data_IF_761011966046
#
_entry.id   IF_761011966046
#
_cell.length_a   1.000
_cell.length_b   1.000
_cell.length_c   1.000
_cell.angle_alpha   90.00
_cell.angle_beta   90.00
_cell.angle_gamma   90.00
#
_symmetry.space_group_name_H-M   'P 1'
#
loop_
_entity.id
_entity.type
_entity.pdbx_description
1 polymer ?
#
# COMPACT_ATOMS: atom_id res chain seq x y z
N UNK A 1 11.21 12.20 -7.57
CA UNK A 1 11.34 10.86 -7.00
C UNK A 1 13.28 11.25 -6.12
N UNK A 2 12.51 10.68 -4.63
CA UNK A 2 13.70 10.25 -3.89
C UNK A 2 14.62 9.08 -3.45
N UNK A 3 14.42 7.78 -4.62
CA UNK A 3 14.39 6.56 -4.33
C UNK A 3 15.75 6.56 -4.98
N UNK A 4 16.66 5.75 -4.50
CA UNK A 4 18.14 5.52 -4.62
C UNK A 4 18.54 3.84 -4.54
N UNK A 5 19.16 3.65 -5.66
CA UNK A 5 19.83 1.62 -5.42
C UNK A 5 21.00 2.53 -4.97
N UNK A 6 21.28 1.55 -3.96
CA UNK A 6 23.02 1.47 -3.14
C UNK A 6 23.24 -0.19 -3.51
N UNK A 7 24.58 0.05 -4.38
CA UNK A 7 25.34 -1.22 -5.16
C UNK A 7 25.56 -1.87 -3.61
N UNK A 8 25.16 -3.11 -3.93
CA UNK A 8 25.95 -4.51 -3.51
C UNK A 8 27.05 -4.73 -4.64
N UNK A 9 26.46 -6.13 -4.89
CA UNK A 9 27.06 -7.01 -5.69
C UNK A 9 26.82 -6.32 -7.75
N UNK A 10 26.26 -5.47 -7.44
CA UNK A 10 25.53 -4.36 -8.96
C UNK A 10 25.17 -5.66 -9.47
N UNK A 11 24.57 -6.78 -9.51
CA UNK A 11 23.64 -7.67 -9.79
C UNK A 11 22.46 -7.47 -10.56
N UNK A 12 21.77 -6.43 -9.80
CA UNK A 12 20.09 -6.09 -9.68
C UNK A 12 19.84 -4.55 -10.36
N UNK A 13 21.17 -4.05 -10.55
CA UNK A 13 21.04 -2.61 -10.89
C UNK A 13 21.33 -2.19 -12.68
N UNK A 14 20.71 -1.67 -13.50
CA UNK A 14 21.50 -1.18 -14.31
C UNK A 14 21.95 -0.03 -14.77
N UNK A 15 22.41 -0.31 -15.32
CA UNK A 15 24.00 1.10 -15.40
C UNK A 15 22.78 2.66 -15.56
N UNK A 16 22.18 2.44 -16.60
CA UNK A 16 21.67 3.28 -17.23
C UNK A 16 20.14 4.00 -17.24
N UNK A 17 19.74 3.02 -16.88
CA UNK A 17 17.76 3.47 -16.54
C UNK A 17 17.91 3.20 -15.03
N UNK A 18 18.37 3.00 -13.88
CA UNK A 18 18.20 2.69 -12.72
C UNK A 18 18.85 3.75 -12.01
N UNK A 19 17.84 4.47 -10.95
CA UNK A 19 18.95 5.50 -10.39
C UNK A 19 19.60 5.05 -8.93
N UNK A 20 20.74 4.61 -9.66
CA UNK A 20 21.79 4.46 -8.65
C UNK A 20 22.71 5.05 -8.12
N UNK A 21 23.10 6.58 -8.95
CA UNK A 21 24.39 7.57 -8.23
C UNK A 21 24.06 8.51 -7.45
N UNK A 22 24.59 8.72 -5.85
CA UNK A 22 24.46 9.71 -4.96
C UNK A 22 24.52 11.14 -5.48
N UNK A 23 23.94 11.87 -6.35
CA UNK A 23 24.27 12.85 -7.40
C UNK A 23 22.74 13.07 -8.10
N UNK A 24 22.79 14.34 -8.00
CA UNK A 24 21.27 14.78 -9.43
C UNK A 24 20.23 14.45 -8.94
N UNK A 25 19.30 15.09 -9.62
CA UNK A 25 17.95 14.70 -8.93
C UNK A 25 17.28 14.07 -9.83
N UNK A 26 17.98 13.20 -10.61
CA UNK A 26 16.83 12.03 -11.34
C UNK A 26 17.93 10.72 -10.93
N UNK A 27 19.16 10.86 -10.43
CA UNK A 27 20.09 9.96 -9.90
C UNK A 27 20.72 8.61 -10.73
N UNK A 28 20.45 8.94 -11.64
CA UNK A 28 20.55 8.26 -13.40
C UNK A 28 22.04 8.59 -14.12
N UNK A 29 22.95 7.99 -14.47
CA UNK A 29 24.02 8.29 -14.98
C UNK A 29 23.65 9.16 -16.10
N UNK A 30 24.36 10.29 -16.06
CA UNK A 30 24.13 11.74 -17.40
C UNK A 30 24.96 11.24 -18.88
N UNK A 31 25.78 10.79 -18.66
CA UNK A 31 26.75 9.74 -19.74
C UNK A 31 25.58 8.84 -20.73
N UNK A 32 25.97 8.96 -22.13
CA UNK A 32 25.37 8.85 -23.33
C UNK A 32 25.85 7.64 -23.89
N UNK A 33 24.98 5.99 -23.20
CA UNK A 33 25.07 5.05 -23.74
C UNK A 33 25.77 4.75 -25.07
N UNK A 34 25.60 5.30 -25.83
CA UNK A 34 26.19 5.33 -27.42
C UNK A 34 25.71 3.71 -27.58
N UNK A 35 26.77 2.87 -28.23
CA UNK A 35 26.71 1.55 -28.77
C UNK A 35 27.68 0.55 -27.84
N UNK A 36 27.40 1.04 -26.36
CA UNK A 36 27.78 0.46 -25.00
C UNK A 36 27.32 -0.98 -24.92
N UNK A 37 27.44 -1.75 -24.95
CA UNK A 37 26.85 -3.21 -24.83
C UNK A 37 26.60 -3.94 -23.42
N UNK A 38 27.70 -2.79 -22.18
CA UNK A 38 27.17 -2.93 -20.72
C UNK A 38 25.53 -2.32 -20.19
N UNK A 39 25.38 -3.44 -19.14
CA UNK A 39 23.98 -3.22 -18.90
C UNK A 39 23.79 -2.93 -17.43
N UNK A 40 24.70 -3.82 -16.69
CA UNK A 40 24.51 -3.91 -15.10
C UNK A 40 25.72 -3.54 -14.90
N UNK A 41 25.63 -2.69 -13.20
CA UNK A 41 26.40 -2.36 -12.59
C UNK A 41 27.76 -3.53 -12.02
N UNK A 42 27.34 -4.74 -12.28
CA UNK A 42 28.13 -5.86 -11.99
C UNK A 42 29.39 -5.89 -12.68
N UNK A 43 28.74 -5.91 -13.92
CA UNK A 43 30.04 -6.04 -15.36
C UNK A 43 31.24 -4.82 -15.23
N UNK A 44 30.79 -3.23 -14.15
CA UNK A 44 32.12 -2.81 -13.65
C UNK A 44 32.62 -2.86 -12.27
N UNK A 45 32.34 -4.48 -12.24
CA UNK A 45 32.89 -4.52 -10.97
C UNK A 45 33.68 -5.44 -11.14
N UNK A 46 35.51 -5.43 -10.72
CA UNK A 46 36.92 -6.49 -10.72
C UNK A 46 36.41 -7.56 -9.86
N UNK A 47 35.52 -8.76 -10.28
CA UNK A 47 35.27 -10.12 -8.85
C UNK A 47 36.52 -10.17 -8.48
N UNK A 48 37.84 -10.42 -8.75
CA UNK A 48 38.63 -10.72 -7.83
C UNK A 48 39.31 -9.60 -7.20
N UNK A 49 39.20 -8.77 -6.95
CA UNK A 49 39.35 -7.42 -6.59
C UNK A 49 38.91 -6.81 -5.06
N UNK A 50 37.25 -7.14 -5.72
CA UNK A 50 35.95 -6.78 -5.19
C UNK A 50 36.17 -5.04 -5.40
N UNK A 51 36.39 -4.86 -6.28
CA UNK A 51 36.97 -3.40 -6.93
C UNK A 51 36.18 -2.56 -7.72
N UNK A 52 35.77 -1.20 -8.11
CA UNK A 52 35.18 -0.96 -9.60
C UNK A 52 36.53 -0.74 -10.26
N UNK A 53 36.27 -1.34 -11.84
CA UNK A 53 37.32 -1.01 -13.11
C UNK A 53 37.33 0.42 -13.24
N UNK A 54 38.33 0.39 -12.69
CA UNK A 54 38.66 2.20 -13.18
C UNK A 54 38.66 2.58 -14.53
N UNK A 55 39.64 1.74 -15.08
CA UNK A 55 39.62 1.95 -16.54
C UNK A 55 38.52 1.65 -17.34
N UNK A 56 37.67 0.63 -17.09
CA UNK A 56 36.77 0.34 -17.88
C UNK A 56 35.41 1.47 -17.33
N UNK A 57 35.78 2.44 -16.62
CA UNK A 57 34.67 3.19 -15.81
C UNK A 57 34.97 4.11 -16.52
N UNK A 58 36.22 5.17 -16.56
CA UNK A 58 36.92 6.05 -17.14
C UNK A 58 36.27 6.36 -18.77
N UNK A 59 36.43 4.95 -19.40
CA UNK A 59 36.37 4.93 -20.77
C UNK A 59 34.85 4.89 -21.20
N UNK A 60 34.18 4.48 -20.68
CA UNK A 60 32.71 4.50 -20.37
C UNK A 60 31.55 5.21 -20.17
N UNK A 61 32.43 6.37 -18.85
CA UNK A 61 31.45 7.20 -18.65
C UNK A 61 32.08 8.65 -18.62
N UNK A 62 31.55 9.87 -18.78
CA UNK A 62 31.86 10.86 -18.55
C UNK A 62 32.81 11.52 -17.10
N UNK A 63 33.27 12.35 -17.05
CA UNK A 63 34.49 12.68 -16.04
C UNK A 63 33.63 12.31 -14.27
N UNK A 64 32.57 13.45 -14.81
CA UNK A 64 31.63 13.81 -13.72
C UNK A 64 31.01 12.38 -12.88
N UNK A 65 30.69 11.27 -14.22
CA UNK A 65 29.80 10.23 -13.70
C UNK A 65 30.67 8.73 -13.04
N UNK A 66 32.24 8.80 -13.94
CA UNK A 66 32.97 8.36 -13.70
C UNK A 66 33.40 8.55 -11.75
N UNK A 67 34.02 9.70 -11.59
CA UNK A 67 34.15 10.26 -10.53
C UNK A 67 33.16 9.73 -9.07
N UNK A 68 31.73 10.19 -9.46
CA UNK A 68 30.53 9.48 -8.43
C UNK A 68 30.48 8.21 -8.48
N UNK A 69 30.97 7.25 -9.68
CA UNK A 69 31.11 5.90 -9.43
C UNK A 69 31.91 5.05 -8.52
N UNK A 70 32.67 5.66 -8.79
CA UNK A 70 33.98 5.27 -8.04
C UNK A 70 34.77 5.73 -6.33
N UNK A 71 33.31 7.03 -6.10
CA UNK A 71 33.43 6.67 -4.67
C UNK A 71 31.94 6.36 -4.12
N UNK A 72 31.60 5.37 -4.36
CA UNK A 72 30.71 4.35 -4.05
C UNK A 72 31.02 3.29 -3.58
N UNK A 73 31.03 2.69 -2.19
CA UNK A 73 31.78 1.68 -1.81
C UNK A 73 31.12 0.71 -2.28
N UNK A 74 32.35 -0.44 -2.33
CA UNK A 74 31.66 -2.08 -2.75
C UNK A 74 31.82 -2.61 -1.55
N UNK A 75 30.77 -3.67 -1.06
CA UNK A 75 31.43 -4.55 0.05
C UNK A 75 31.35 -5.82 -0.33
N UNK A 76 32.04 -6.67 -0.51
CA UNK A 76 32.21 -7.95 -0.35
C UNK A 76 30.88 -8.79 0.23
N UNK A 77 30.22 -9.71 -0.68
CA UNK A 77 29.23 -9.82 0.18
C UNK A 77 27.58 -9.04 0.69
N UNK A 78 27.37 -8.09 0.16
CA UNK A 78 26.43 -6.96 0.48
C UNK A 78 26.01 -7.24 -0.97
N UNK A 79 24.18 -7.55 -0.58
CA UNK A 79 22.84 -7.17 -1.56
C UNK A 79 22.87 -5.73 -2.22
N UNK A 80 22.52 -5.69 -3.72
CA UNK A 80 21.74 -4.45 -3.79
C UNK A 80 20.82 -4.09 -3.28
N UNK A 81 20.36 -2.86 -2.66
CA UNK A 81 19.24 -2.44 -2.47
C UNK A 81 18.33 -0.80 -2.59
N UNK A 82 17.41 -1.13 -2.99
CA UNK A 82 16.93 0.46 -2.61
C UNK A 82 16.42 1.21 -1.53
N UNK A 83 17.15 2.26 -1.39
CA UNK A 83 17.06 3.13 -0.24
C UNK A 83 16.01 4.73 -0.11
N UNK A 84 15.58 5.24 0.84
CA UNK A 84 15.16 6.58 0.47
C UNK A 84 16.44 7.33 0.54
N UNK A 85 16.79 7.81 -0.64
CA UNK A 85 17.91 9.22 -0.69
C UNK A 85 18.08 9.85 0.65
N UNK A 86 17.02 10.51 1.44
CA UNK A 86 17.31 11.89 1.77
C UNK A 86 17.07 11.11 3.49
N UNK A 87 16.98 9.78 3.50
CA UNK A 87 17.44 9.60 5.15
C UNK A 87 18.70 8.61 4.85
N UNK A 88 19.64 8.21 6.02
CA UNK A 88 20.93 8.50 6.30
C UNK A 88 20.96 7.37 6.20
N UNK A 89 19.98 6.50 6.37
CA UNK A 89 20.43 4.60 6.92
C UNK A 89 19.20 4.25 5.79
N UNK A 90 18.68 4.91 4.62
CA UNK A 90 18.18 4.53 3.29
C UNK A 90 16.71 4.28 3.53
N UNK A 91 15.94 5.01 4.78
CA UNK A 91 14.44 3.92 5.28
C UNK A 91 13.82 5.18 5.08
N UNK A 92 12.58 5.27 4.20
CA UNK A 92 11.36 6.00 4.57
C UNK A 92 10.92 5.93 5.56
N UNK A 93 10.35 7.80 5.41
CA UNK A 93 9.13 8.14 6.31
C UNK A 93 8.08 9.04 5.66
N UNK A 94 6.76 9.13 6.02
CA UNK A 94 6.61 10.16 5.87
C UNK A 94 7.09 11.50 6.49
N UNK A 95 7.72 12.07 7.51
CA UNK A 95 7.92 13.18 8.00
C UNK A 95 9.21 13.51 6.68
N UNK A 96 10.23 12.72 6.65
CA UNK A 96 11.25 13.34 5.88
C UNK A 96 11.03 13.05 4.42
N UNK A 97 9.80 12.59 3.73
CA UNK A 97 9.21 12.84 2.89
C UNK A 97 8.45 13.86 2.39
N UNK A 98 7.76 14.60 3.74
CA UNK A 98 7.45 15.62 3.48
C UNK A 98 7.90 17.14 4.08
N UNK A 99 9.35 16.90 4.33
CA UNK A 99 10.08 17.61 4.37
C UNK A 99 11.23 18.01 3.19
N UNK A 100 11.18 17.09 2.53
CA UNK A 100 11.42 17.45 0.70
C UNK A 100 11.04 18.14 0.12
N UNK A 101 9.36 17.68 0.05
CA UNK A 101 8.21 18.75 -0.60
C UNK A 101 8.53 19.89 -0.06
N UNK A 102 8.72 20.13 1.14
CA UNK A 102 8.53 22.37 2.03
C UNK A 102 9.78 22.25 1.45
N UNK A 103 10.85 21.71 1.25
CA UNK A 103 12.61 22.31 0.86
C UNK A 103 12.10 22.38 -0.61
N UNK A 104 11.59 21.88 -1.30
CA UNK A 104 11.48 21.90 -2.88
C UNK A 104 10.69 22.84 -2.73
N UNK A 105 9.40 23.65 -2.58
CA UNK A 105 8.66 24.41 -2.58
C UNK A 105 9.20 25.79 -1.91
N UNK A 106 10.10 25.45 -1.23
CA UNK A 106 11.34 26.81 -0.73
C UNK A 106 12.32 27.17 -1.76
N UNK A 107 12.54 26.31 -2.08
CA UNK A 107 13.46 26.70 -3.07
C UNK A 107 12.96 26.91 -4.50
N UNK A 108 12.01 26.72 -5.26
CA UNK A 108 10.94 27.37 -5.88
C UNK A 108 10.65 28.64 -5.38
N UNK A 109 10.44 28.81 -4.35
CA UNK A 109 9.85 30.33 -4.17
C UNK A 109 10.86 31.31 -3.94
N UNK A 110 11.91 30.95 -4.00
CA UNK A 110 13.06 31.58 -4.08
C UNK A 110 13.21 31.88 -5.72
N UNK A 111 13.29 31.20 -6.48
CA UNK A 111 13.54 31.44 -8.10
C UNK A 111 12.23 32.02 -8.49
N UNK A 112 11.19 32.44 -7.84
CA UNK A 112 9.71 33.18 -8.12
C UNK A 112 9.38 34.36 -8.12
N UNK A 113 9.26 35.35 -8.48
CA UNK A 113 9.08 37.07 -8.17
C UNK A 113 8.24 36.82 -7.29
N UNK A 114 8.56 38.14 -6.17
CA UNK A 114 8.34 37.84 -5.04
C UNK A 114 6.65 38.70 -4.81
N UNK A 115 6.08 37.65 -4.60
CA UNK A 115 4.18 38.03 -4.24
C UNK A 115 4.17 38.19 -2.85
N UNK A 116 4.22 39.46 -2.55
CA UNK A 116 3.69 40.36 -1.10
C UNK A 116 2.45 39.53 -1.27
N UNK A 117 1.45 39.09 -0.23
CA UNK A 117 0.29 38.94 0.75
C UNK A 117 0.66 38.87 1.96
N UNK A 118 0.66 39.63 2.74
CA UNK A 118 0.57 39.94 3.97
C UNK A 118 -0.81 39.41 4.47
N UNK A 119 -0.59 37.69 5.53
CA UNK A 119 -1.60 37.34 6.10
C UNK A 119 -1.50 38.02 7.33
N UNK A 120 -2.71 38.91 7.87
CA UNK A 120 -2.19 39.15 9.56
C UNK A 120 -2.02 38.29 10.55
N UNK A 121 -1.21 38.12 10.81
CA UNK A 121 -0.76 37.65 12.63
C UNK A 121 -2.17 37.20 12.96
N UNK A 122 -2.84 36.38 13.14
CA UNK A 122 -3.68 36.29 14.22
C UNK A 122 -2.89 34.86 15.16
N UNK A 123 -1.94 35.59 15.82
CA UNK A 123 -1.33 34.71 17.03
C UNK A 123 -2.60 34.39 17.88
N UNK A 124 -3.23 33.32 17.70
CA UNK A 124 -4.18 32.58 18.83
C UNK A 124 -3.19 31.66 19.21
N UNK A 125 -2.23 32.82 20.39
CA UNK A 125 -1.94 31.68 21.84
C UNK A 125 -3.09 30.75 22.24
N UNK A 126 -3.88 29.62 21.60
CA UNK A 126 -4.35 28.57 21.60
C UNK A 126 -3.76 27.99 22.68
N UNK A 127 -3.74 27.43 23.82
CA UNK A 127 -3.23 26.88 24.80
C UNK A 127 -3.64 25.46 24.88
N UNK A 128 -3.01 24.45 23.89
CA UNK A 128 -2.62 23.57 23.11
C UNK A 128 -2.83 22.20 24.35
N UNK A 129 -2.01 22.26 25.03
CA UNK A 129 -1.58 22.01 26.45
C UNK A 129 -3.34 21.44 27.22
N UNK A 130 -4.11 22.40 27.32
CA UNK A 130 -5.35 22.52 27.76
C UNK A 130 -6.38 21.91 26.72
N UNK A 131 -5.93 21.74 25.00
CA UNK A 131 -7.27 21.31 24.07
C UNK A 131 -6.80 19.44 24.34
N UNK A 132 -5.73 19.40 24.25
CA UNK A 132 -5.05 17.42 24.56
C UNK A 132 -5.42 17.09 25.39
N UNK A 133 -5.59 17.88 27.12
CA UNK A 133 -6.30 17.33 27.85
C UNK A 133 -7.57 17.12 28.30
N UNK A 134 -8.29 17.65 26.87
CA UNK A 134 -10.10 17.26 27.05
C UNK A 134 -10.05 15.93 26.90
N UNK A 135 -11.01 15.15 27.81
CA UNK A 135 -11.77 13.82 27.71
C UNK A 135 -12.19 13.51 26.47
N UNK A 136 -11.84 13.59 25.03
CA UNK A 136 -12.25 13.84 24.05
C UNK A 136 -11.75 13.08 23.00
N UNK A 137 -12.17 12.42 22.68
CA UNK A 137 -11.51 11.41 21.71
C UNK A 137 -10.68 11.91 20.87
N UNK A 138 -9.15 11.32 20.13
CA UNK A 138 -8.49 12.35 19.70
C UNK A 138 -8.62 12.68 18.57
N UNK A 139 -9.51 12.32 17.37
CA UNK A 139 -9.60 12.71 16.07
C UNK A 139 -10.34 14.10 16.32
N UNK A 140 -11.59 14.27 17.45
CA UNK A 140 -11.75 15.71 17.70
C UNK A 140 -10.79 16.66 18.19
N UNK A 141 -9.89 16.35 18.99
CA UNK A 141 -8.86 16.94 19.30
C UNK A 141 -8.17 17.39 17.83
N UNK A 142 -7.40 16.40 17.16
CA UNK A 142 -7.35 16.38 15.66
C UNK A 142 -8.11 17.47 14.94
N UNK A 143 -9.67 17.02 14.78
CA UNK A 143 -10.69 18.20 13.82
C UNK A 143 -10.64 19.47 14.21
N UNK A 144 -10.74 19.59 16.33
CA UNK A 144 -10.36 20.91 16.50
C UNK A 144 -8.99 21.78 15.65
N UNK A 145 -7.84 20.83 16.28
CA UNK A 145 -6.76 21.48 15.87
C UNK A 145 -6.80 21.91 14.41
N UNK A 146 -7.51 21.02 13.55
CA UNK A 146 -7.10 21.34 12.12
C UNK A 146 -8.24 22.74 11.89
N UNK A 147 -9.24 22.75 12.50
CA UNK A 147 -10.09 23.90 12.30
C UNK A 147 -9.77 24.97 13.05
N UNK A 148 -8.91 25.57 14.07
CA UNK A 148 -8.05 26.46 14.99
C UNK A 148 -6.75 26.82 13.68
N UNK A 149 -6.77 25.68 13.03
CA UNK A 149 -5.33 26.19 12.31
C UNK A 149 -5.59 26.43 10.97
N UNK A 150 -7.05 26.74 10.28
CA UNK A 150 -7.21 27.37 9.20
C UNK A 150 -6.76 26.23 8.24
N UNK A 151 -7.06 24.90 8.40
CA UNK A 151 -6.45 24.15 7.68
C UNK A 151 -7.71 22.81 7.24
N UNK A 152 -8.99 23.35 7.31
CA UNK A 152 -10.08 22.55 6.59
C UNK A 152 -10.40 23.22 5.48
N UNK A 153 -10.59 22.82 4.20
CA UNK A 153 -11.38 23.51 3.01
C UNK A 153 -12.72 23.49 3.49
N UNK A 154 -12.66 24.98 3.63
CA UNK A 154 -13.76 25.77 3.96
C UNK A 154 -14.06 26.14 2.09
N UNK A 155 -15.20 25.79 1.51
CA UNK A 155 -15.57 25.93 -0.14
C UNK A 155 -14.88 27.23 -0.70
N UNK A 156 -14.47 28.35 -0.14
CA UNK A 156 -13.94 29.43 -0.38
C UNK A 156 -12.46 29.53 -1.28
N UNK A 157 -11.63 28.24 -0.84
CA UNK A 157 -10.28 28.04 -1.20
C UNK A 157 -10.35 27.30 -2.30
N UNK A 158 -11.42 26.41 -2.84
CA UNK A 158 -11.80 25.50 -4.03
C UNK A 158 -11.44 26.33 -5.74
N UNK A 159 -11.58 27.73 -5.13
CA UNK A 159 -11.66 28.49 -6.41
C UNK A 159 -10.23 28.84 -7.14
N UNK A 160 -9.19 29.14 -6.53
CA UNK A 160 -7.87 29.23 -6.67
C UNK A 160 -6.71 29.15 -7.30
N UNK A 161 -6.83 27.20 -6.95
CA UNK A 161 -5.50 26.63 -7.25
C UNK A 161 -5.96 25.47 -7.75
N UNK A 162 -5.44 25.12 -9.15
CA UNK A 162 -5.22 23.75 -10.04
C UNK A 162 -4.77 22.43 -9.15
N UNK A 163 -5.47 22.02 -8.12
CA UNK A 163 -5.13 20.99 -6.74
C UNK A 163 -5.33 19.91 -7.86
N UNK A 164 -6.34 19.35 -8.65
CA UNK A 164 -7.03 18.24 -9.51
C UNK A 164 -5.95 17.71 -10.35
N UNK A 165 -5.28 18.52 -10.61
CA UNK A 165 -3.59 18.05 -11.81
C UNK A 165 -2.35 17.73 -10.64
N UNK A 166 -2.25 18.23 -9.78
CA UNK A 166 -1.23 17.77 -8.28
C UNK A 166 -1.74 16.26 -7.82
N UNK A 167 -2.93 16.00 -7.78
CA UNK A 167 -3.32 14.76 -6.84
C UNK A 167 -2.88 13.64 -7.88
N UNK A 168 -2.88 13.70 -9.24
CA UNK A 168 -2.96 12.22 -10.57
C UNK A 168 -1.40 12.08 -10.24
N UNK A 169 -0.78 13.32 -10.37
CA UNK A 169 0.75 12.88 -10.28
C UNK A 169 1.54 12.28 -8.80
N UNK A 170 1.13 12.20 -8.07
CA UNK A 170 0.92 11.38 -6.51
C UNK A 170 0.46 10.12 -6.41
N UNK A 171 -0.66 9.68 -7.27
CA UNK A 171 -1.25 8.52 -7.47
C UNK A 171 -0.19 7.74 -8.55
N UNK A 172 0.23 7.98 -9.43
CA UNK A 172 1.25 7.28 -10.41
C UNK A 172 2.51 7.16 -9.92
N UNK A 173 3.09 8.20 -8.99
CA UNK A 173 4.17 7.85 -8.24
C UNK A 173 4.06 6.66 -6.78
N UNK A 174 2.99 6.33 -6.50
CA UNK A 174 2.34 5.27 -5.50
C UNK A 174 2.71 3.95 -5.89
N UNK A 175 1.81 3.97 -7.12
CA UNK A 175 1.93 2.84 -7.80
C UNK A 175 3.01 2.45 -8.20
N UNK A 176 4.38 3.42 -8.79
CA UNK A 176 5.40 2.42 -9.18
C UNK A 176 6.43 2.20 -7.67
N UNK A 177 5.89 2.90 -6.88
CA UNK A 177 6.61 2.48 -5.49
C UNK A 177 6.28 0.89 -5.04
N UNK A 178 4.82 1.52 -5.29
CA UNK A 178 4.32 -0.10 -4.74
C UNK A 178 4.54 -1.31 -5.31
N UNK A 179 4.44 -1.44 -6.86
CA UNK A 179 5.05 -2.45 -7.98
C UNK A 179 6.23 -2.94 -7.55
N UNK A 180 7.57 -1.95 -7.64
CA UNK A 180 8.80 -2.33 -7.10
C UNK A 180 8.84 -2.48 -5.77
N UNK A 181 8.28 -2.70 -5.02
CA UNK A 181 8.35 -3.30 -3.43
C UNK A 181 7.32 -4.69 -3.68
N UNK A 182 6.96 -5.17 -4.73
CA UNK A 182 6.03 -5.96 -4.87
C UNK A 182 7.02 -7.30 -5.73
N UNK A 183 7.86 -6.96 -6.38
CA UNK A 183 9.05 -7.54 -7.28
C UNK A 183 9.77 -7.92 -5.89
N UNK A 184 10.06 -7.41 -4.80
CA UNK A 184 10.91 -7.62 -4.08
C UNK A 184 10.37 -8.92 -3.45
N UNK A 185 9.10 -9.66 -2.89
CA UNK A 185 8.51 -10.41 -2.48
C UNK A 185 8.66 -12.04 -3.48
N UNK A 186 9.08 -11.68 -5.06
CA UNK A 186 8.78 -12.53 -5.82
C UNK A 186 10.14 -13.33 -6.35
N UNK A 187 11.23 -13.30 -5.41
CA UNK A 187 12.66 -14.44 -5.69
C UNK A 187 12.79 -14.29 -4.42
N UNK A 188 11.90 -15.36 -4.03
CA UNK A 188 11.98 -16.62 -2.97
C UNK A 188 10.87 -17.56 -3.64
N UNK A 189 11.49 -18.73 -4.29
CA UNK A 189 10.54 -19.85 -4.92
C UNK A 189 10.07 -20.19 -3.72
N UNK A 190 9.62 -20.05 -3.37
CA UNK A 190 8.26 -20.55 -1.94
C UNK A 190 7.60 -21.43 -3.36
N UNK A 191 7.44 -22.76 -2.88
CA UNK A 191 6.78 -23.95 -2.96
C UNK A 191 5.14 -22.84 -3.25
N UNK A 192 4.87 -22.69 -4.78
CA UNK A 192 3.76 -22.48 -4.90
C UNK A 192 2.19 -22.67 -4.16
N UNK A 193 2.29 -21.82 -2.85
CA UNK A 193 0.73 -22.61 -2.37
C UNK A 193 -0.16 -22.25 -2.90
N UNK A 194 -0.99 -23.38 -3.82
CA UNK A 194 -1.96 -23.72 -4.63
C UNK A 194 -3.42 -23.35 -3.52
N UNK A 195 -4.09 -22.82 -3.76
CA UNK A 195 -5.36 -23.08 -3.06
C UNK A 195 -6.44 -24.42 -3.44
N UNK A 196 -6.44 -24.76 -2.39
CA UNK A 196 -7.27 -25.97 -1.92
C UNK A 196 -9.01 -25.83 -2.10
N UNK A 197 -9.63 -26.83 -2.93
CA UNK A 197 -11.26 -26.77 -2.49
C UNK A 197 -11.26 -27.52 -0.84
N UNK A 198 -12.33 -26.92 -0.49
CA UNK A 198 -12.98 -27.50 0.54
C UNK A 198 -13.70 -28.86 0.68
N UNK A 199 -13.51 -29.79 1.97
CA UNK A 199 -14.27 -31.21 1.96
C UNK A 199 -15.78 -31.28 1.31
N UNK A 200 -16.18 -32.32 0.70
CA UNK A 200 -17.31 -32.55 0.51
C UNK A 200 -17.72 -31.94 1.57
N UNK A 201 -19.93 -31.34 0.66
CA UNK A 201 -20.59 -30.93 2.18
C UNK A 201 -19.82 -29.26 3.18
N UNK A 202 -18.97 -28.44 2.57
CA UNK A 202 -18.18 -27.23 2.89
C UNK A 202 -18.31 -26.55 1.88
N UNK A 203 -18.63 -24.87 2.10
CA UNK A 203 -18.13 -23.83 1.43
C UNK A 203 -17.27 -23.42 1.89
N UNK A 204 -16.16 -23.06 1.21
CA UNK A 204 -15.04 -21.97 1.38
C UNK A 204 -14.89 -20.72 0.60
N UNK A 205 -14.91 -19.49 1.79
CA UNK A 205 -15.01 -18.51 1.68
C UNK A 205 -13.74 -17.86 1.37
N UNK A 206 -13.88 -16.86 1.14
CA UNK A 206 -12.10 -16.26 1.17
C UNK A 206 -12.99 -14.55 1.28
N UNK A 207 -12.11 -13.83 2.25
CA UNK A 207 -12.67 -12.85 2.33
C UNK A 207 -11.46 -11.24 2.71
N UNK A 208 -11.46 -10.43 2.21
CA UNK A 208 -10.41 -9.29 2.24
C UNK A 208 -11.17 -8.08 2.36
N UNK A 209 -10.43 -7.09 3.09
CA UNK A 209 -10.58 -5.91 3.54
C UNK A 209 -9.38 -4.86 2.98
N UNK A 210 -10.35 -3.69 2.07
CA UNK A 210 -9.19 -3.03 1.03
C UNK A 210 -9.42 -1.34 2.08
N UNK A 211 -8.52 -0.47 2.16
CA UNK A 211 -8.40 0.30 2.99
C UNK A 211 -7.59 1.41 1.84
N UNK A 212 -8.18 2.22 2.11
CA UNK A 212 -7.11 3.72 1.86
C UNK A 212 -7.26 5.03 2.71
N UNK A 213 -6.59 5.27 3.16
CA UNK A 213 -6.21 6.46 4.80
C UNK A 213 -6.77 7.20 4.51
N UNK A 214 -6.50 7.51 3.08
CA UNK A 214 -7.48 9.58 2.22
C UNK A 214 -8.95 9.37 2.31
N UNK A 215 -9.29 8.04 2.51
CA UNK A 215 -10.81 8.09 1.65
C UNK A 215 -12.07 7.74 2.35
N UNK A 216 -11.64 7.36 4.25
CA UNK A 216 -12.70 6.91 4.71
C UNK A 216 -13.28 6.34 4.66
N UNK A 217 -12.66 5.27 3.71
CA UNK A 217 -14.15 4.49 3.03
C UNK A 217 -12.86 2.90 3.46
N UNK A 218 -13.60 2.01 3.65
CA UNK A 218 -13.66 0.27 3.46
C UNK A 218 -14.14 -0.28 2.70
N UNK A 219 -13.17 -0.79 1.37
CA UNK A 219 -14.08 -1.71 0.62
C UNK A 219 -13.57 -3.33 1.54
N UNK A 220 -14.55 -4.50 0.95
CA UNK A 220 -14.78 -5.15 1.58
C UNK A 220 -14.97 -5.93 -0.01
N UNK A 221 -14.90 -7.37 0.53
CA UNK A 221 -14.86 -8.56 -0.84
C UNK A 221 -15.20 -9.84 -0.59
N UNK A 222 -15.60 -10.64 -1.06
CA UNK A 222 -15.52 -12.41 -0.77
C UNK A 222 -16.35 -13.25 -1.83
N UNK A 223 -15.92 -14.26 -1.95
CA UNK A 223 -15.35 -15.39 -2.33
C UNK A 223 -16.17 -16.56 -2.05
N UNK A 224 -17.24 -17.09 -2.44
CA UNK A 224 -17.91 -18.48 -2.05
C UNK A 224 -17.72 -19.34 -2.84
N UNK A 225 -16.85 -20.61 -2.44
CA UNK A 225 -16.58 -21.66 -3.48
C UNK A 225 -17.13 -23.02 -2.94
N UNK A 226 -17.38 -24.27 -3.81
CA UNK A 226 -18.11 -25.41 -3.53
C UNK A 226 -16.51 -25.93 -3.54
N UNK A 227 -17.33 -27.75 -3.23
CA UNK A 227 -16.48 -28.47 -3.06
C UNK A 227 -15.55 -28.82 -4.26
N UNK A 228 -15.53 -28.48 -5.41
CA UNK A 228 -15.21 -28.54 -7.05
C UNK A 228 -14.11 -27.06 -7.01
N UNK A 229 -14.36 -26.56 -5.97
CA UNK A 229 -13.48 -25.14 -6.38
C UNK A 229 -14.31 -24.07 -7.35
N UNK A 230 -15.55 -24.31 -7.66
CA UNK A 230 -16.03 -23.25 -8.77
C UNK A 230 -16.65 -21.95 -7.94
N UNK A 231 -16.31 -21.27 -7.88
CA UNK A 231 -17.33 -19.99 -7.22
C UNK A 231 -18.81 -19.79 -7.50
N UNK A 232 -19.40 -20.00 -6.79
CA UNK A 232 -21.02 -19.79 -6.83
C UNK A 232 -21.42 -18.35 -6.48
N UNK A 233 -20.23 -17.66 -5.24
CA UNK A 233 -21.20 -16.24 -4.91
C UNK A 233 -19.77 -15.43 -4.75
N UNK A 234 -19.60 -14.12 -5.23
CA UNK A 234 -18.73 -12.98 -4.96
C UNK A 234 -19.87 -11.87 -4.55
N UNK A 235 -19.30 -11.33 -3.46
CA UNK A 235 -19.58 -10.36 -2.71
C UNK A 235 -18.40 -8.65 -2.84
N UNK A 236 -19.18 -7.35 -3.33
CA UNK A 236 -18.40 -6.36 -2.68
C UNK A 236 -19.36 -5.37 -2.90
N UNK A 237 -18.55 -4.38 -1.67
CA UNK A 237 -19.43 -3.36 -1.11
C UNK A 237 -18.11 -2.22 -0.78
N UNK A 238 -18.69 -1.23 -0.16
CA UNK A 238 -17.76 -0.32 0.59
C UNK A 238 -18.52 0.66 1.79
N UNK A 239 -17.93 0.69 3.01
CA UNK A 239 -18.58 1.03 4.45
C UNK A 239 -17.89 2.21 4.60
N UNK A 240 -18.29 3.30 5.08
CA UNK A 240 -18.17 4.92 5.25
C UNK A 240 -17.56 4.60 7.01
N UNK A 241 -16.03 3.81 6.96
CA UNK A 241 -15.88 4.10 8.31
C UNK A 241 -14.21 4.59 8.74
N UNK A 242 -14.06 5.33 9.64
CA UNK A 242 -12.82 5.93 9.97
C UNK A 242 -12.18 4.67 10.50
N UNK A 243 -11.26 3.88 10.03
CA UNK A 243 -10.54 2.55 10.35
C UNK A 243 -9.41 2.62 9.80
N UNK A 244 -8.33 2.00 10.74
CA UNK A 244 -7.27 1.31 10.69
C UNK A 244 -7.35 -0.20 9.43
N UNK A 245 -6.15 -0.39 8.86
CA UNK A 245 -6.44 -1.45 7.89
C UNK A 245 -6.59 -2.74 8.77
N UNK A 246 -6.85 -2.97 9.61
CA UNK A 246 -7.24 -4.03 10.99
C UNK A 246 -8.33 -4.23 10.80
N UNK A 247 -9.19 -2.68 11.47
CA UNK A 247 -10.65 -2.77 11.50
C UNK A 247 -11.14 -3.03 9.87
N UNK A 248 -10.27 -2.58 8.83
CA UNK A 248 -11.17 -2.93 7.54
C UNK A 248 -10.99 -4.79 6.76
N UNK A 249 -10.30 -5.50 7.80
CA UNK A 249 -10.16 -7.20 7.67
C UNK A 249 -11.56 -7.37 8.60
N UNK A 250 -11.63 -6.86 9.45
CA UNK A 250 -12.40 -6.97 10.84
C UNK A 250 -13.75 -6.71 10.35
N UNK A 251 -14.04 -5.70 9.47
CA UNK A 251 -15.23 -5.28 9.19
C UNK A 251 -15.56 -6.17 7.52
N UNK A 252 -15.14 -6.80 7.04
CA UNK A 252 -14.78 -7.33 5.84
C UNK A 252 -15.74 -8.61 6.27
N UNK A 253 -14.89 -9.39 7.23
CA UNK A 253 -14.93 -10.48 7.75
C UNK A 253 -16.69 -10.41 8.43
N UNK A 254 -17.34 -9.85 9.09
CA UNK A 254 -18.31 -9.16 9.26
C UNK A 254 -19.10 -9.03 9.02
N UNK A 255 -19.33 -8.35 7.51
CA UNK A 255 -20.21 -8.86 6.41
C UNK A 255 -20.09 -9.83 5.45
N UNK A 256 -18.90 -10.65 5.21
CA UNK A 256 -18.97 -11.62 4.50
C UNK A 256 -19.62 -12.63 5.62
N UNK A 257 -19.73 -12.78 6.88
CA UNK A 257 -20.35 -13.45 7.54
C UNK A 257 -21.91 -13.08 7.76
N UNK A 258 -22.31 -12.02 7.70
CA UNK A 258 -23.54 -11.66 8.02
C UNK A 258 -24.95 -12.37 6.00
N UNK A 259 -23.33 -12.25 5.62
CA UNK A 259 -23.89 -12.04 4.15
C UNK A 259 -24.21 -13.86 3.99
N UNK A 260 -23.13 -14.93 4.63
CA UNK A 260 -23.04 -16.23 4.72
C UNK A 260 -23.82 -16.65 5.11
N UNK A 261 -24.60 -15.98 6.12
CA UNK A 261 -25.40 -16.41 7.34
C UNK A 261 -27.02 -15.93 6.24
N UNK A 262 -27.28 -14.88 5.72
CA UNK A 262 -28.19 -14.74 4.80
C UNK A 262 -28.70 -15.33 3.56
N UNK A 263 -27.64 -15.93 3.17
CA UNK A 263 -27.36 -17.38 2.15
C UNK A 263 -27.27 -18.60 2.82
N UNK A 264 -27.78 -18.81 3.61
CA UNK A 264 -27.75 -20.18 4.81
C UNK A 264 -26.63 -21.48 4.51
N UNK A 265 -25.21 -20.54 4.43
CA UNK A 265 -24.26 -21.34 4.46
C UNK A 265 -24.13 -21.91 5.61
N UNK A 266 -25.03 -23.06 5.86
CA UNK A 266 -24.54 -23.97 7.35
C UNK A 266 -23.45 -24.10 7.67
N UNK A 267 -22.55 -24.89 6.67
CA UNK A 267 -21.05 -25.29 6.82
C UNK A 267 -20.15 -24.71 5.78
N UNK A 268 -19.07 -23.91 7.03
CA UNK A 268 -17.97 -22.94 6.03
C UNK A 268 -17.18 -23.08 6.88
N UNK A 269 -15.79 -22.93 6.16
CA UNK A 269 -14.38 -22.66 5.83
C UNK A 269 -14.36 -20.98 5.52
N UNK A 270 -14.03 -20.42 6.37
CA UNK A 270 -13.69 -18.97 6.43
C UNK A 270 -11.89 -18.60 6.59
N UNK A 271 -11.46 -18.11 5.17
CA UNK A 271 -10.33 -17.73 5.04
C UNK A 271 -9.90 -16.29 5.10
N UNK A 272 -8.75 -15.53 5.51
CA UNK A 272 -8.25 -14.57 5.83
C UNK A 272 -6.79 -14.39 5.41
N UNK A 273 -6.24 -13.27 4.88
CA UNK A 273 -4.74 -13.44 4.84
C UNK A 273 -4.45 -12.67 5.94
N UNK A 274 -5.04 -12.16 6.72
CA UNK A 274 -5.21 -10.94 8.21
C UNK A 274 -4.85 -12.32 9.44
N UNK A 275 -3.49 -12.83 9.50
CA UNK A 275 -3.12 -13.68 10.87
C UNK A 275 -3.45 -13.15 12.02
N UNK A 276 -3.56 -11.41 12.34
CA UNK A 276 -4.10 -10.87 13.09
C UNK A 276 -5.01 -10.97 13.98
N UNK A 277 -6.54 -10.77 12.89
CA UNK A 277 -7.87 -10.86 12.44
C UNK A 277 -8.19 -12.31 13.53
N UNK A 278 -7.29 -13.51 12.06
CA UNK A 278 -7.11 -15.05 13.10
C UNK A 278 -7.36 -15.19 14.43
N UNK A 279 -5.95 -14.14 14.80
CA UNK A 279 -5.63 -14.45 16.20
C UNK A 279 -6.78 -13.80 17.66
N UNK A 280 -7.14 -12.35 17.15
CA UNK A 280 -8.40 -12.00 17.46
C UNK A 280 -9.57 -12.28 17.75
N UNK A 281 -10.11 -13.60 16.65
CA UNK A 281 -11.03 -14.01 16.79
C UNK A 281 -11.10 -15.61 18.07
N UNK A 282 -9.45 -15.83 17.66
CA UNK A 282 -9.82 -17.31 18.90
C UNK A 282 -9.43 -16.56 20.24
N UNK A 283 -8.66 -15.37 20.41
CA UNK A 283 -8.67 -14.82 22.08
C UNK A 283 -9.27 -13.79 22.93
N UNK A 284 -9.53 -13.36 23.95
CA UNK A 284 -10.15 -12.64 24.26
C UNK A 284 -8.92 -11.17 24.50
N UNK A 285 -8.52 -11.29 23.90
CA UNK A 285 -7.18 -10.07 24.25
C UNK A 285 -7.64 -8.49 23.60
N UNK A 286 -8.40 -8.99 22.43
CA UNK A 286 -9.05 -7.67 21.72
C UNK A 286 -10.28 -7.30 22.53
N UNK A 287 -11.16 -7.91 23.24
CA UNK A 287 -12.57 -7.55 23.59
C UNK A 287 -12.99 -6.14 24.22
N UNK A 288 -11.67 -5.76 24.74
CA UNK A 288 -12.07 -4.12 25.45
C UNK A 288 -11.28 -3.22 24.58
N UNK A 289 -10.47 -3.77 23.13
CA UNK A 289 -10.21 -2.53 22.39
C UNK A 289 -11.30 -2.32 21.34
N UNK A 290 -11.14 -1.23 20.45
CA UNK A 290 -11.62 -1.02 19.08
C UNK A 290 -12.87 -1.83 18.41
N UNK A 291 -11.96 -3.00 18.36
CA UNK A 291 -12.81 -3.75 17.63
C UNK A 291 -13.44 -5.20 18.11
N UNK A 292 -13.18 -5.03 19.77
CA UNK A 292 -14.46 -5.84 20.82
C UNK A 292 -15.43 -6.05 20.58
N UNK A 293 -16.13 -4.92 19.87
CA UNK A 293 -17.75 -5.05 19.51
C UNK A 293 -18.12 -5.89 18.22
N UNK A 294 -17.36 -5.41 17.48
CA UNK A 294 -17.33 -6.44 15.99
C UNK A 294 -16.92 -7.86 15.93
N UNK A 295 -16.10 -8.12 16.54
CA UNK A 295 -15.51 -9.47 17.32
C UNK A 295 -16.54 -10.27 18.12
N UNK A 296 -17.13 -9.60 18.89
CA UNK A 296 -18.36 -10.48 19.80
C UNK A 296 -19.21 -10.25 18.64
N UNK A 297 -19.87 -9.45 17.91
CA UNK A 297 -20.86 -9.74 17.04
C UNK A 297 -20.44 -10.94 16.42
N UNK A 298 -19.41 -10.89 15.47
CA UNK A 298 -19.00 -12.16 14.23
C UNK A 298 -18.81 -13.41 15.21
N UNK A 299 -18.34 -13.77 16.78
CA UNK A 299 -18.95 -14.70 17.29
C UNK A 299 -20.07 -15.38 17.52
N UNK A 300 -21.03 -13.89 18.11
CA UNK A 300 -22.47 -14.37 17.92
C UNK A 300 -23.15 -14.99 16.77
N UNK A 301 -22.74 -14.07 15.73
CA UNK A 301 -23.23 -14.74 14.20
C UNK A 301 -22.68 -16.44 14.09
N UNK A 302 -21.35 -16.52 14.17
CA UNK A 302 -20.91 -17.83 13.72
C UNK A 302 -21.63 -19.10 14.75
N UNK A 303 -21.96 -18.44 15.90
CA UNK A 303 -22.35 -19.64 16.85
C UNK A 303 -24.30 -19.75 16.47
N UNK A 304 -24.57 -18.95 16.60
CA UNK A 304 -25.88 -18.99 15.79
C UNK A 304 -26.65 -19.05 14.51
N UNK A 305 -25.72 -19.16 13.36
CA UNK A 305 -26.58 -18.67 12.28
C UNK A 305 -25.51 -20.22 11.51
N UNK A 306 -24.97 -21.03 12.07
CA UNK A 306 -23.57 -22.06 11.12
C UNK A 306 -23.83 -23.07 11.72
N UNK A 307 -23.97 -24.23 11.13
CA UNK A 307 -23.68 -25.61 12.24
C UNK A 307 -22.41 -25.35 12.21
N UNK A 308 -21.48 -25.28 11.35
CA UNK A 308 -19.80 -25.47 11.76
C UNK A 308 -19.30 -24.25 10.69
N UNK A 309 -18.26 -23.73 11.29
CA UNK A 309 -17.49 -22.94 11.09
C UNK A 309 -16.50 -22.37 11.20
N UNK A 310 -15.23 -22.59 10.08
CA UNK A 310 -14.02 -22.86 10.55
C UNK A 310 -13.05 -21.48 10.09
N UNK A 311 -12.47 -20.71 10.95
CA UNK A 311 -11.75 -19.33 10.20
C UNK A 311 -10.22 -20.33 10.31
N UNK A 312 -9.57 -19.67 8.95
CA UNK A 312 -8.54 -20.58 8.43
C UNK A 312 -7.39 -19.29 8.30
N UNK A 313 -6.17 -19.22 8.10
CA UNK A 313 -5.49 -17.90 7.79
C UNK A 313 -4.98 -18.89 6.17
N UNK A 314 -4.71 -18.36 4.98
CA UNK A 314 -4.21 -18.52 3.97
C UNK A 314 -3.59 -17.19 3.32
N UNK A 315 -2.66 -18.01 2.44
CA UNK A 315 -1.47 -16.99 2.03
C UNK A 315 -2.08 -16.23 0.91
N UNK A 316 -1.47 -15.04 0.96
CA UNK A 316 -1.73 -13.83 0.06
C UNK A 316 -2.31 -14.43 -1.39
N UNK A 317 -1.23 -15.38 -1.65
CA UNK A 317 -1.56 -15.39 -3.35
C UNK A 317 -3.13 -17.07 -3.62
N UNK A 318 -3.56 -17.40 -2.26
CA UNK A 318 -4.72 -17.98 -2.28
C UNK A 318 -5.95 -17.00 -2.29
N UNK A 319 -6.08 -15.90 -1.88
CA UNK A 319 -7.06 -14.86 -1.36
C UNK A 319 -7.01 -13.65 -2.17
N UNK A 320 -6.55 -14.07 -3.55
CA UNK A 320 -6.27 -12.96 -4.30
C UNK A 320 -7.91 -12.93 -5.44
N UNK A 321 -8.53 -13.55 -5.31
CA UNK A 321 -10.20 -13.05 -5.35
C UNK A 321 -11.01 -12.29 -4.75
N UNK A 322 -10.66 -12.62 -3.35
CA UNK A 322 -11.39 -11.44 -2.55
C UNK A 322 -10.65 -10.24 -2.61
N UNK A 323 -9.53 -9.96 -2.28
CA UNK A 323 -8.91 -9.20 -2.86
C UNK A 323 -9.40 -8.25 -3.87
N UNK A 324 -8.78 -8.60 -5.15
CA UNK A 324 -9.41 -7.87 -6.08
C UNK A 324 -10.99 -7.18 -6.25
N UNK A 325 -11.90 -8.48 -5.20
CA UNK A 325 -13.70 -7.64 -5.03
C UNK A 325 -13.47 -6.03 -4.23
N UNK A 326 -12.73 -6.83 -2.99
CA UNK A 326 -12.20 -5.72 -2.16
C UNK A 326 -11.80 -4.30 -2.41
N UNK A 327 -10.97 -3.91 -3.79
CA UNK A 327 -10.32 -3.22 -4.51
C UNK A 327 -11.37 -2.56 -5.15
N UNK A 328 -12.18 -3.50 -5.81
CA UNK A 328 -13.63 -3.13 -6.55
C UNK A 328 -14.77 -2.21 -5.75
N UNK A 329 -14.79 -3.15 -4.51
CA UNK A 329 -15.60 -2.33 -3.70
C UNK A 329 -15.44 -0.89 -3.29
N UNK A 330 -13.88 -0.65 -2.85
CA UNK A 330 -13.64 0.86 -2.36
C UNK A 330 -14.05 2.01 -3.94
N UNK A 331 -14.11 1.59 -5.06
CA UNK A 331 -14.66 2.71 -5.78
C UNK A 331 -16.39 2.50 -6.45
N UNK A 332 -16.54 1.73 -5.48
CA UNK A 332 -18.32 1.56 -5.84
C UNK A 332 -19.12 2.89 -4.98
N UNK A 333 -20.31 3.49 -6.13
CA UNK A 333 -21.14 4.55 -5.40
C UNK A 333 -22.02 3.81 -3.46
N UNK A 334 -21.64 4.61 -3.01
CA UNK A 334 -22.43 4.77 -1.13
C UNK A 334 -23.75 3.76 -1.83
N UNK A 335 -23.62 2.98 -0.28
CA UNK A 335 -25.35 2.33 -1.32
C UNK A 335 -25.09 1.27 -2.04
N UNK A 336 -24.42 0.98 -3.11
CA UNK A 336 -24.88 -0.16 -4.24
C UNK A 336 -23.74 -1.34 -3.66
N UNK A 337 -24.83 -1.63 -2.62
CA UNK A 337 -24.30 -3.57 -1.92
C UNK A 337 -24.49 -4.53 -3.18
N UNK A 338 -23.69 -5.06 -4.03
CA UNK A 338 -23.72 -5.95 -4.88
C UNK A 338 -23.25 -7.47 -4.56
N UNK A 339 -24.03 -8.50 -3.99
CA UNK A 339 -23.72 -9.87 -3.98
C UNK A 339 -24.36 -10.30 -5.40
N UNK A 340 -23.35 -11.05 -6.41
CA UNK A 340 -23.80 -12.21 -7.76
C UNK A 340 -23.47 -13.52 -7.47
N UNK A 341 -24.69 -13.85 -7.86
CA UNK A 341 -24.58 -15.84 -7.78
C UNK A 341 -23.89 -15.81 -9.52
N UNK A 342 -23.18 -17.12 -9.05
CA UNK A 342 -23.48 -17.54 -10.78
C UNK A 342 -24.33 -17.66 -11.41
N UNK A 343 -24.38 -17.70 -13.03
CA UNK A 343 -23.40 -17.05 -13.44
C UNK A 343 -23.40 -15.75 -13.87
N UNK A 344 -21.46 -15.49 -13.10
CA UNK A 344 -21.60 -13.57 -13.29
C UNK A 344 -21.33 -13.05 -14.11
N UNK A 345 -21.22 -11.75 -13.75
CA UNK A 345 -21.15 -10.79 -15.20
C UNK A 345 -19.32 -10.76 -15.59
N UNK A 346 -19.51 -10.85 -16.73
CA UNK A 346 -17.59 -10.56 -16.84
C UNK A 346 -16.87 -10.33 -16.01
N UNK A 347 -17.07 -8.83 -15.90
CA UNK A 347 -15.83 -7.98 -14.91
C UNK A 347 -16.30 -8.58 -13.69
N UNK A 348 -16.65 -9.24 -13.21
CA UNK A 348 -17.10 -10.19 -11.70
C UNK A 348 -15.86 -11.51 -12.00
N UNK A 349 -16.16 -12.12 -13.20
CA UNK A 349 -15.74 -13.14 -13.49
C UNK A 349 -14.11 -13.16 -13.39
N UNK A 350 -13.49 -11.67 -13.76
CA UNK A 350 -12.39 -10.94 -14.05
C UNK A 350 -12.09 -11.66 -12.37
N UNK A 351 -12.26 -10.70 -11.65
CA UNK A 351 -12.36 -10.36 -10.23
C UNK A 351 -12.16 -12.01 -9.53
N UNK A 352 -12.93 -12.28 -9.44
CA UNK A 352 -13.06 -14.07 -9.28
C UNK A 352 -11.80 -14.77 -9.30
N UNK A 353 -11.36 -14.85 -10.69
CA UNK A 353 -10.38 -15.10 -11.26
C UNK A 353 -9.55 -14.20 -10.87
N UNK A 354 -9.44 -13.34 -9.83
CA UNK A 354 -7.96 -13.29 -9.20
C UNK A 354 -7.15 -11.72 -10.14
N UNK A 355 -8.33 -11.52 -11.46
CA UNK A 355 -7.84 -10.16 -12.32
C UNK A 355 -8.09 -9.14 -11.72
N UNK A 356 -7.26 -8.44 -11.23
CA UNK A 356 -7.51 -7.04 -10.53
C UNK A 356 -7.63 -5.82 -11.91
N UNK A 357 -8.75 -5.03 -11.67
CA UNK A 357 -8.74 -4.00 -12.82
C UNK A 357 -7.06 -3.21 -12.88
N UNK A 358 -6.65 -2.68 -14.12
CA UNK A 358 -5.18 -2.16 -14.15
C UNK A 358 -5.36 -0.70 -13.60
N UNK A 359 -6.36 0.15 -12.59
CA UNK A 359 -6.73 1.50 -12.04
C UNK A 359 -6.69 1.03 -10.68
N UNK A 360 -6.20 -0.20 -9.89
CA UNK A 360 -6.50 -0.70 -8.26
C UNK A 360 -4.94 -1.42 -7.87
N UNK A 361 -4.35 -1.73 -8.73
CA UNK A 361 -3.14 -2.31 -8.24
C UNK A 361 -2.09 -1.14 -7.35
#
# INVERSE_FOLDING_TARGET
NGIVWRVGDGENINIWTDPWLPKGISRIVTSIRGNNLLTKVVELIDHVSYSWDEQLIKQTFYEEDAQTILQIPIQEGAEDFLAWHFDKKGNFSVKSAYQVVLDTEARESEKGIPSTSHNPEISTNLPWKKLWALPLPCIFLHFLWRLANNSLPLRTKLKRRGALMKFFSYQLHLTEYCEVMTRRKKLKRSTQQVWSPPPTDFLKINTDGAFIQSSCFVGWGFTVKNEHGEALVAGADNLKIVADPLHAETAAMLHTLQEAARMECHKVILETDASTLKQAMTSNDYDNSSLGVLLREMKALIQYSFQRCKIEVCPRACNVSAHCLAAFGMCMEQGSYHVWLDPFPDHVKDLVAGVCPARLS
#
